data_IF_668243867065
#
_entry.id   IF_668243867065
#
_cell.length_a   1.000
_cell.length_b   1.000
_cell.length_c   1.000
_cell.angle_alpha   90.00
_cell.angle_beta   90.00
_cell.angle_gamma   90.00
#
_symmetry.space_group_name_H-M   'P 1'
#
loop_
_entity.id
_entity.type
_entity.pdbx_description
1 polymer ?
#
# COMPACT_ATOMS: atom_id res chain seq x y z
N UNK A 1 -23.68 -1.82 -0.01
CA UNK A 1 -23.13 -3.26 0.33
C UNK A 1 -22.78 -4.44 -0.73
N UNK A 2 -21.12 -4.22 -0.96
CA UNK A 2 -20.62 -5.00 -1.77
C UNK A 2 -20.73 -6.45 -1.95
N UNK A 3 -21.31 -7.01 -2.79
CA UNK A 3 -21.56 -8.34 -2.85
C UNK A 3 -19.99 -9.00 -2.38
N UNK A 4 -19.99 -10.36 -1.93
CA UNK A 4 -19.21 -11.32 -1.69
C UNK A 4 -18.48 -11.84 -3.05
N UNK A 5 -19.25 -11.96 -4.43
CA UNK A 5 -19.40 -12.25 -5.56
C UNK A 5 -18.40 -10.92 -6.49
N UNK A 6 -18.05 -9.59 -6.00
CA UNK A 6 -17.70 -8.79 -6.52
C UNK A 6 -16.13 -8.36 -6.53
N UNK A 7 -15.82 -9.08 -4.94
CA UNK A 7 -14.97 -9.18 -4.62
C UNK A 7 -13.72 -10.69 -5.48
N UNK A 8 -14.36 -11.17 -5.78
CA UNK A 8 -13.42 -12.48 -6.77
C UNK A 8 -13.63 -12.09 -7.94
N UNK A 9 -13.89 -11.59 -8.62
CA UNK A 9 -14.55 -10.83 -10.19
C UNK A 9 -12.90 -9.99 -10.04
N UNK A 10 -12.77 -9.24 -8.86
CA UNK A 10 -11.33 -8.11 -8.83
C UNK A 10 -10.14 -9.10 -8.72
N UNK A 11 -9.86 -10.26 -7.98
CA UNK A 11 -9.22 -11.29 -7.57
C UNK A 11 -8.80 -11.77 -8.57
N UNK A 12 -9.64 -12.32 -10.16
CA UNK A 12 -9.56 -12.94 -11.24
C UNK A 12 -8.92 -11.98 -11.93
N UNK A 13 -8.54 -10.65 -12.00
CA UNK A 13 -8.55 -9.57 -13.08
C UNK A 13 -6.81 -9.35 -12.88
N UNK A 14 -6.55 -9.24 -11.45
CA UNK A 14 -4.99 -9.32 -10.22
C UNK A 14 -3.78 -10.41 -11.27
N UNK A 15 -4.90 -11.46 -12.01
CA UNK A 15 -3.57 -12.71 -12.38
C UNK A 15 -2.82 -12.14 -13.46
N UNK A 16 -3.16 -11.27 -14.58
CA UNK A 16 -2.63 -11.22 -15.54
C UNK A 16 -1.53 -10.13 -15.54
N UNK A 17 -0.23 -10.66 -16.00
CA UNK A 17 1.11 -9.70 -16.24
C UNK A 17 1.07 -8.76 -17.40
N UNK A 18 0.88 -7.12 -17.12
CA UNK A 18 0.88 -6.27 -18.03
C UNK A 18 -0.58 -5.23 -18.19
N UNK A 19 -1.21 -5.40 -16.92
CA UNK A 19 -2.70 -4.99 -17.00
C UNK A 19 -2.26 -4.01 -15.64
N UNK A 20 -1.12 -4.00 -15.41
CA UNK A 20 -1.14 -2.10 -13.59
C UNK A 20 -1.47 -3.12 -12.95
N UNK A 21 -1.31 -3.85 -12.24
CA UNK A 21 -1.39 -4.64 -10.78
C UNK A 21 -1.98 -4.02 -9.58
N UNK A 22 -0.22 -2.97 -10.07
CA UNK A 22 -0.13 -1.98 -9.00
C UNK A 22 -1.48 -0.73 -9.06
N UNK A 23 -2.16 -0.31 -9.95
CA UNK A 23 -2.65 0.71 -10.14
C UNK A 23 -4.41 0.12 -9.31
N UNK A 24 -4.54 -1.13 -10.16
CA UNK A 24 -5.46 -2.26 -9.54
C UNK A 24 -5.75 -1.79 -7.61
N UNK A 25 -4.26 -2.23 -7.14
CA UNK A 25 -4.30 -2.30 -5.75
C UNK A 25 -4.21 -1.27 -5.19
N UNK A 26 -3.75 0.20 -5.65
CA UNK A 26 -3.97 1.41 -5.51
C UNK A 26 -5.22 2.11 -5.34
N UNK A 27 -5.89 1.39 -6.63
CA UNK A 27 -7.38 1.46 -6.80
C UNK A 27 -8.44 1.05 -5.63
N UNK A 28 -8.18 0.18 -5.74
CA UNK A 28 -8.55 -0.83 -4.23
C UNK A 28 -8.74 -0.44 -2.97
N UNK A 29 -7.45 0.00 -2.54
CA UNK A 29 -7.05 0.63 -1.38
C UNK A 29 -7.42 2.26 -1.14
N UNK A 30 -7.62 2.73 -2.28
CA UNK A 30 -8.48 4.40 -2.15
C UNK A 30 -9.88 4.14 -2.19
N UNK A 31 -10.82 3.33 -2.49
CA UNK A 31 -11.93 2.52 -2.73
C UNK A 31 -12.78 2.21 -0.80
N UNK A 32 -11.14 1.91 -0.28
CA UNK A 32 -11.23 1.66 1.30
C UNK A 32 -12.08 2.70 1.51
N UNK A 33 -10.47 3.16 1.38
CA UNK A 33 -10.41 4.54 2.23
C UNK A 33 -11.55 5.90 2.20
N UNK A 34 -12.13 6.02 0.85
CA UNK A 34 -12.87 6.67 1.16
C UNK A 34 -14.49 6.10 0.95
N UNK A 35 -14.60 5.38 0.37
CA UNK A 35 -16.04 4.65 0.51
C UNK A 35 -16.50 4.06 1.69
N UNK A 36 -15.77 3.51 1.83
CA UNK A 36 -15.84 2.28 3.09
C UNK A 36 -15.02 2.75 4.81
N UNK A 37 -14.95 3.90 4.41
CA UNK A 37 -13.95 4.54 5.54
C UNK A 37 -12.92 3.82 6.08
N UNK A 38 -12.56 2.39 5.75
CA UNK A 38 -11.24 1.64 6.35
C UNK A 38 -9.66 2.80 5.91
N UNK A 39 -9.63 3.29 6.58
CA UNK A 39 -8.21 4.43 6.35
C UNK A 39 -7.07 3.75 6.81
N UNK A 40 -7.19 2.85 6.97
CA UNK A 40 -5.33 1.61 7.37
C UNK A 40 -5.80 1.33 9.05
N UNK A 41 -4.34 0.49 9.11
CA UNK A 41 -2.94 0.56 8.70
C UNK A 41 -3.18 -0.53 7.56
N UNK A 42 -3.16 -0.28 6.26
CA UNK A 42 -2.66 -1.07 5.12
C UNK A 42 -1.23 -1.46 4.79
N UNK A 43 -0.61 -2.35 4.67
CA UNK A 43 0.66 -3.01 4.48
C UNK A 43 0.54 -4.10 2.92
N UNK A 44 1.66 -2.85 2.35
CA UNK A 44 1.76 -3.50 0.57
C UNK A 44 3.42 -3.95 0.89
N UNK A 45 3.56 -5.08 0.97
CA UNK A 45 5.38 -6.23 0.57
C UNK A 45 5.46 -6.08 -0.76
N UNK A 46 6.46 -5.61 -1.32
CA UNK A 46 7.05 -5.76 -2.37
C UNK A 46 8.70 -5.87 -2.58
N UNK A 47 9.21 -6.10 -3.35
CA UNK A 47 10.57 -6.39 -4.00
C UNK A 47 11.34 -4.86 -3.65
N UNK A 48 12.23 -4.55 -2.90
CA UNK A 48 13.14 -3.64 -2.70
C UNK A 48 13.12 -2.52 -3.94
N UNK A 49 13.58 -3.17 -5.17
CA UNK A 49 13.64 -2.33 -6.33
C UNK A 49 12.48 -2.01 -6.84
N UNK A 50 11.02 -2.10 -6.51
CA UNK A 50 9.95 -1.59 -7.03
C UNK A 50 9.58 -0.46 -6.22
N UNK A 51 9.84 -0.24 -4.40
CA UNK A 51 9.40 0.17 -3.69
C UNK A 51 9.21 1.76 -3.83
N UNK A 52 10.09 2.12 -4.62
CA UNK A 52 9.96 3.48 -5.45
C UNK A 52 9.31 3.85 -5.95
N UNK A 53 8.60 2.47 -7.15
CA UNK A 53 7.73 2.37 -7.81
C UNK A 53 6.38 2.84 -7.70
N UNK A 54 6.16 1.99 -6.08
CA UNK A 54 5.05 2.26 -5.70
C UNK A 54 4.49 3.40 -5.11
N UNK A 55 5.78 3.99 -4.48
CA UNK A 55 5.61 5.35 -3.62
C UNK A 55 5.09 6.33 -4.93
N UNK A 56 5.86 6.69 -5.81
CA UNK A 56 5.05 7.44 -7.13
C UNK A 56 4.10 7.49 -7.52
N UNK A 57 3.48 5.74 -7.87
CA UNK A 57 1.90 5.34 -8.48
C UNK A 57 1.22 5.95 -7.24
N UNK A 58 1.53 5.39 -5.84
CA UNK A 58 0.86 5.95 -4.83
C UNK A 58 0.29 7.81 -5.07
N UNK A 59 1.11 8.50 -5.12
CA UNK A 59 1.36 9.92 -4.84
C UNK A 59 0.50 10.75 -6.82
N UNK A 60 0.76 9.79 -7.47
CA UNK A 60 0.43 10.44 -8.75
C UNK A 60 -1.21 9.95 -8.75
N UNK A 61 -1.28 8.74 -8.53
CA UNK A 61 -2.75 7.77 -8.75
C UNK A 61 -3.89 8.38 -8.04
N UNK A 62 -2.96 8.24 -6.82
CA UNK A 62 -4.10 8.52 -5.05
C UNK A 62 -3.54 9.26 -4.27
N UNK A 63 -3.54 10.58 -3.95
CA UNK A 63 -2.28 11.33 -3.51
C UNK A 63 -3.19 11.54 -1.97
N UNK A 64 -4.37 10.96 -1.91
CA UNK A 64 -4.95 10.99 -0.38
C UNK A 64 -4.65 10.28 0.64
N UNK A 65 -4.22 9.19 0.06
CA UNK A 65 -3.76 7.83 0.87
C UNK A 65 -2.11 8.72 1.33
N UNK A 66 -2.15 8.63 3.04
CA UNK A 66 -0.80 8.87 2.94
C UNK A 66 -0.30 7.49 3.51
N UNK A 67 1.15 7.33 2.35
CA UNK A 67 1.69 6.20 2.18
C UNK A 67 3.07 6.27 2.84
N UNK A 68 3.60 5.36 3.38
CA UNK A 68 4.98 5.50 3.91
C UNK A 68 5.97 4.37 3.43
N UNK A 69 7.07 4.76 3.12
CA UNK A 69 8.15 4.08 2.87
C UNK A 69 8.97 3.45 3.84
N UNK A 70 9.07 2.30 4.14
CA UNK A 70 9.12 1.52 5.36
C UNK A 70 10.70 1.03 4.67
N UNK A 71 11.91 1.77 4.32
CA UNK A 71 13.24 1.26 3.97
C UNK A 71 14.46 2.32 4.57
N UNK A 72 15.41 1.89 5.00
CA UNK A 72 16.78 2.46 5.45
C UNK A 72 17.12 1.87 6.22
N UNK A 73 18.63 3.03 6.77
CA UNK A 73 19.44 2.10 7.82
C UNK A 73 18.69 2.21 9.22
N UNK A 74 19.36 1.20 10.32
CA UNK A 74 18.89 1.23 11.51
C UNK A 74 17.79 2.47 11.99
N UNK A 75 19.20 3.76 11.92
CA UNK A 75 18.52 4.72 12.82
C UNK A 75 17.20 5.19 12.15
N UNK A 76 17.55 5.60 10.47
CA UNK A 76 16.15 6.01 9.78
C UNK A 76 15.03 4.95 9.80
N UNK A 77 15.12 3.32 10.16
CA UNK A 77 13.81 3.44 10.76
C UNK A 77 13.87 3.39 11.88
N UNK A 78 14.20 3.24 12.87
CA UNK A 78 14.14 4.04 14.40
C UNK A 78 12.95 4.90 14.01
N UNK A 79 13.64 6.10 13.29
CA UNK A 79 12.55 7.33 13.33
C UNK A 79 11.39 6.67 12.68
N UNK A 80 10.75 6.26 11.63
CA UNK A 80 10.27 5.66 10.80
C UNK A 80 8.83 4.83 11.48
N UNK A 81 9.82 4.11 12.11
CA UNK A 81 8.77 3.52 13.38
C UNK A 81 7.96 4.21 14.66
N UNK A 82 9.17 4.94 14.92
CA UNK A 82 8.39 6.04 15.69
C UNK A 82 7.54 7.37 15.55
N UNK A 83 7.89 7.79 14.39
CA UNK A 83 7.10 8.83 14.30
C UNK A 83 6.16 8.93 13.09
N UNK A 84 6.41 7.98 12.06
CA UNK A 84 5.75 8.04 10.81
C UNK A 84 4.66 7.19 10.70
N UNK A 85 5.28 5.50 11.29
CA UNK A 85 4.59 4.22 11.75
C UNK A 85 3.66 4.30 12.63
N UNK A 86 3.02 5.21 12.81
CA UNK A 86 2.43 5.71 14.04
C UNK A 86 0.32 5.85 13.32
N UNK A 87 -0.33 4.89 14.18
CA UNK A 87 -1.45 4.88 13.96
C UNK A 87 -2.31 5.74 14.26
N UNK A 88 -2.70 6.67 12.41
CA UNK A 88 -3.77 7.70 12.05
C UNK A 88 -2.50 8.63 11.29
N UNK A 89 -1.29 8.51 11.76
CA UNK A 89 -0.47 9.32 10.90
C UNK A 89 -0.49 8.94 9.66
N UNK A 90 -0.20 7.26 9.10
CA UNK A 90 -0.45 6.99 7.77
C UNK A 90 -1.70 5.87 7.55
N UNK A 91 -1.92 5.73 6.19
CA UNK A 91 -2.74 5.19 6.16
C UNK A 91 -2.31 3.95 5.01
N UNK A 92 -0.93 3.77 4.59
CA UNK A 92 -0.01 2.41 3.61
C UNK A 92 1.15 2.50 4.06
N UNK A 93 1.42 1.13 4.31
CA UNK A 93 3.27 1.27 4.31
C UNK A 93 3.41 0.73 3.68
N UNK A 94 4.35 0.69 2.86
CA UNK A 94 5.31 -0.04 1.68
C UNK A 94 6.52 -0.39 2.02
N UNK A 95 6.56 -1.49 2.14
CA UNK A 95 8.49 -2.38 3.03
C UNK A 95 8.62 -3.87 2.01
N UNK A 96 9.58 -3.73 2.19
CA UNK A 96 10.45 -5.16 1.06
C UNK A 96 10.08 -6.30 2.11
N UNK A 97 10.32 -7.54 1.75
CA UNK A 97 10.08 -9.01 2.05
C UNK A 97 10.88 -9.16 3.36
N UNK A 98 12.32 -8.36 2.43
CA UNK A 98 13.66 -8.71 4.08
C UNK A 98 12.78 -7.99 5.42
N UNK A 99 12.19 -6.89 4.83
CA UNK A 99 12.20 -5.50 6.34
C UNK A 99 10.78 -6.47 6.68
N UNK A 100 9.92 -6.67 6.00
CA UNK A 100 8.59 -7.49 7.15
C UNK A 100 9.02 -8.82 7.75
N UNK A 101 10.02 -9.46 7.51
CA UNK A 101 10.50 -10.78 8.31
C UNK A 101 11.65 -10.67 9.50
N UNK A 102 11.95 -9.45 8.88
CA UNK A 102 12.96 -8.74 10.18
C UNK A 102 12.60 -8.14 10.80
#
# INVERSE_FOLDING_TARGET
MATRSSLHLLQFYLRFVGLGKTLQTISLVGYLHEFRGIKGPHMVVAPKSTLKNWMNDIQHFCPILRAVKFLGNPEERKYIREELLVVGKFDVCVTSFEMAIK
#
